data_IF_399350024003
#
_entry.id   IF_399350024003
#
_cell.length_a   1.000
_cell.length_b   1.000
_cell.length_c   1.000
_cell.angle_alpha   90.00
_cell.angle_beta   90.00
_cell.angle_gamma   90.00
#
_symmetry.space_group_name_H-M   'P 1'
#
loop_
_entity.id
_entity.type
_entity.pdbx_description
1 polymer ?
#
# COMPACT_ATOMS: atom_id res chain seq x y z
N UNK A 1 -24.91 7.63 0.26
CA UNK A 1 -24.18 6.67 0.65
C UNK A 1 -23.33 6.42 1.46
N UNK A 2 -23.25 5.58 2.15
CA UNK A 2 -22.07 5.49 3.55
C UNK A 2 -20.59 5.26 2.41
N UNK A 3 -19.35 5.65 2.99
CA UNK A 3 -18.73 5.08 2.37
C UNK A 3 -17.87 4.22 2.99
N UNK A 4 -16.52 3.59 2.84
CA UNK A 4 -16.76 1.72 3.92
C UNK A 4 -14.93 2.08 3.81
N UNK A 5 -14.47 1.57 4.49
CA UNK A 5 -13.04 0.31 4.99
C UNK A 5 -13.35 -0.71 4.42
N UNK A 6 -12.42 -1.38 3.52
CA UNK A 6 -11.92 -2.82 3.14
C UNK A 6 -11.03 -2.96 3.66
N UNK A 7 -10.77 -4.10 4.85
CA UNK A 7 -9.99 -4.39 5.70
C UNK A 7 -10.01 -6.01 5.57
N UNK A 8 -8.62 -6.12 5.36
CA UNK A 8 -8.51 -8.07 4.65
C UNK A 8 -7.71 -8.14 6.17
N UNK A 9 -8.76 -9.47 6.76
CA UNK A 9 -8.35 -10.21 7.70
C UNK A 9 -7.83 -11.54 7.73
N UNK A 10 -6.13 -11.70 8.00
CA UNK A 10 -4.81 -12.01 7.31
C UNK A 10 -5.48 -13.62 7.48
N UNK A 11 -5.73 -13.74 8.92
CA UNK A 11 -5.84 -15.07 9.56
C UNK A 11 -7.30 -15.90 10.05
N UNK A 12 -8.04 -14.94 9.27
CA UNK A 12 -9.60 -15.44 9.32
C UNK A 12 -9.58 -15.82 7.70
N UNK A 13 -8.95 -15.28 6.90
CA UNK A 13 -9.29 -15.70 5.21
C UNK A 13 -10.37 -14.79 4.93
N UNK A 14 -10.50 -13.39 5.51
CA UNK A 14 -12.00 -12.76 5.43
C UNK A 14 -11.65 -11.01 5.07
N UNK A 15 -12.92 -10.78 5.14
CA UNK A 15 -12.36 -9.14 4.47
C UNK A 15 -13.69 -8.48 5.06
N UNK A 16 -13.52 -7.71 6.46
CA UNK A 16 -14.41 -6.62 6.61
C UNK A 16 -14.78 -5.36 6.17
N UNK A 17 -16.11 -5.33 5.68
CA UNK A 17 -16.33 -3.97 4.84
C UNK A 17 -16.74 -3.07 6.20
N UNK A 18 -16.18 -1.72 6.80
CA UNK A 18 -16.78 -1.37 8.03
C UNK A 18 -17.04 -0.15 6.91
N UNK A 19 -18.70 0.34 7.66
CA UNK A 19 -19.09 1.73 7.48
C UNK A 19 -18.77 2.59 7.94
N UNK A 20 -18.03 3.74 7.43
CA UNK A 20 -17.98 5.39 8.46
C UNK A 20 -18.41 6.03 8.47
N UNK A 21 -19.90 6.08 8.41
CA UNK A 21 -20.79 6.63 9.08
C UNK A 21 -21.17 6.65 10.41
N UNK A 22 -20.96 5.20 11.04
CA UNK A 22 -20.71 4.37 12.19
C UNK A 22 -19.74 3.90 13.16
N UNK A 23 -18.31 3.83 12.18
CA UNK A 23 -17.55 3.30 12.41
C UNK A 23 -17.99 1.64 12.68
N UNK A 24 -18.66 0.71 11.98
CA UNK A 24 -19.28 -0.62 12.57
C UNK A 24 -18.79 -1.48 11.47
N UNK A 25 -18.65 -2.57 11.50
CA UNK A 25 -18.44 -3.83 10.35
C UNK A 25 -19.87 -3.77 9.56
N UNK A 26 -20.25 -3.73 8.43
CA UNK A 26 -21.56 -3.91 8.12
C UNK A 26 -21.38 -5.63 7.74
N UNK A 27 -20.60 -5.81 6.66
CA UNK A 27 -20.49 -7.63 6.44
C UNK A 27 -19.22 -7.55 6.38
N UNK A 28 -19.05 -9.14 6.57
CA UNK A 28 -17.66 -9.78 6.67
C UNK A 28 -18.09 -10.87 5.10
N UNK A 29 -16.91 -11.34 4.33
CA UNK A 29 -16.77 -12.84 3.49
C UNK A 29 -15.65 -13.16 3.54
N UNK A 30 -15.99 -14.13 3.10
CA UNK A 30 -14.44 -15.35 3.55
C UNK A 30 -13.86 -15.32 2.30
N UNK A 31 -12.50 -15.21 1.59
CA UNK A 31 -11.33 -14.95 0.96
C UNK A 31 -10.89 -16.08 0.34
N UNK A 32 -9.94 -16.55 -0.17
CA UNK A 32 -9.20 -17.58 -0.34
C UNK A 32 -7.58 -17.05 0.98
N UNK A 33 -6.82 -17.89 0.80
CA UNK A 33 -6.16 -17.92 2.16
C UNK A 33 -4.95 -16.66 1.99
N UNK A 34 -5.21 -15.85 3.36
CA UNK A 34 -4.19 -14.98 3.36
C UNK A 34 -4.54 -13.88 2.70
N UNK A 35 -5.41 -13.25 3.07
CA UNK A 35 -5.78 -11.67 2.41
C UNK A 35 -5.16 -10.95 2.45
N UNK A 36 -3.90 -10.12 1.54
CA UNK A 36 -2.88 -9.33 2.43
C UNK A 36 -2.51 -8.27 1.77
N UNK A 37 -2.51 -8.09 0.46
CA UNK A 37 -3.30 -6.68 -0.07
C UNK A 37 -4.49 -6.31 -0.91
N UNK A 38 -4.65 -4.69 -0.70
CA UNK A 38 -6.22 -4.53 -1.12
C UNK A 38 -6.08 -3.24 -2.40
N UNK A 39 -6.14 -3.38 -3.54
CA UNK A 39 -6.66 -1.92 -4.50
C UNK A 39 -7.80 -2.15 -4.84
N UNK A 40 -8.39 -0.54 -5.06
CA UNK A 40 -9.63 -0.26 -5.49
C UNK A 40 -10.00 0.01 -7.03
N UNK A 41 -10.66 -0.21 -8.00
CA UNK A 41 -10.46 0.46 -9.42
C UNK A 41 -10.90 1.87 -8.70
N UNK A 42 -10.35 3.35 -9.58
CA UNK A 42 -10.61 4.74 -9.85
C UNK A 42 -12.19 5.09 -9.91
N UNK A 43 -12.96 4.20 -10.32
CA UNK A 43 -14.65 4.04 -10.67
C UNK A 43 -15.40 3.61 -9.27
N UNK A 44 -14.20 3.31 -8.33
CA UNK A 44 -15.37 2.45 -6.87
C UNK A 44 -16.13 0.97 -7.54
N UNK A 45 -15.69 0.60 -8.43
CA UNK A 45 -16.63 -0.88 -9.10
C UNK A 45 -16.02 -1.86 -8.59
N UNK A 46 -14.78 -2.26 -8.56
CA UNK A 46 -14.16 -3.05 -8.11
C UNK A 46 -13.29 -3.13 -7.47
N UNK A 47 -12.91 -4.03 -6.31
CA UNK A 47 -12.00 -4.63 -5.67
C UNK A 47 -10.78 -6.04 -5.96
N UNK A 48 -9.62 -5.50 -5.80
CA UNK A 48 -8.56 -6.76 -6.46
C UNK A 48 -7.88 -6.90 -4.95
N UNK A 49 -7.57 -8.37 -4.80
CA UNK A 49 -7.18 -8.63 -3.35
C UNK A 49 -6.62 -9.53 -3.94
N UNK A 50 -5.05 -9.46 -2.83
CA UNK A 50 -4.31 -10.41 -3.13
C UNK A 50 -4.17 -11.77 -2.11
N UNK A 51 -4.55 -12.94 -2.10
CA UNK A 51 -4.68 -13.93 -1.14
C UNK A 51 -3.04 -14.95 -1.13
N UNK A 52 -2.32 -14.36 -0.33
CA UNK A 52 -0.64 -14.27 -0.60
C UNK A 52 -0.34 -16.12 -0.44
N UNK A 53 -1.32 -16.72 0.97
CA UNK A 53 -1.13 -18.32 0.97
C UNK A 53 -1.88 -18.99 -0.02
N UNK A 54 -3.07 -17.70 -0.50
CA UNK A 54 -4.05 -18.70 -1.34
C UNK A 54 -3.40 -19.00 -2.71
N UNK A 55 -2.28 -18.40 -3.23
CA UNK A 55 -1.93 -18.07 -4.53
C UNK A 55 -2.65 -17.60 -5.62
N UNK A 56 -3.63 -17.17 -5.09
CA UNK A 56 -4.74 -15.89 -5.96
C UNK A 56 -5.03 -14.79 -6.02
N UNK A 57 -5.77 -14.56 -6.79
CA UNK A 57 -6.10 -12.87 -6.21
C UNK A 57 -7.37 -12.92 -6.36
N UNK A 58 -8.11 -12.44 -5.20
CA UNK A 58 -9.98 -12.57 -5.18
C UNK A 58 -10.66 -11.13 -5.74
N UNK A 59 -11.26 -11.12 -6.46
CA UNK A 59 -11.92 -9.59 -7.91
C UNK A 59 -13.53 -9.56 -7.11
N UNK A 60 -13.81 -8.53 -6.62
CA UNK A 60 -14.93 -8.24 -5.66
C UNK A 60 -15.41 -7.15 -6.55
N UNK A 61 -16.98 -7.50 -6.51
CA UNK A 61 -18.08 -6.55 -7.13
C UNK A 61 -18.20 -5.85 -5.89
N UNK A 62 -18.15 -4.12 -5.62
CA UNK A 62 -18.13 -2.83 -4.77
C UNK A 62 -19.81 -3.01 -4.77
N UNK A 63 -20.92 -3.10 -5.48
CA UNK A 63 -22.05 -2.85 -5.72
C UNK A 63 -22.28 -3.89 -4.67
N UNK A 64 -22.25 -5.12 -4.91
CA UNK A 64 -22.79 -6.01 -3.88
C UNK A 64 -21.77 -6.68 -2.58
N UNK A 65 -20.62 -6.33 -3.23
CA UNK A 65 -19.17 -6.92 -1.97
C UNK A 65 -19.32 -8.42 -1.75
N UNK A 66 -19.33 -9.07 -3.37
CA UNK A 66 -19.42 -10.25 -3.67
C UNK A 66 -17.86 -10.62 -4.72
N UNK A 67 -17.25 -12.10 -4.20
CA UNK A 67 -16.36 -12.26 -4.88
C UNK A 67 -17.20 -12.57 -6.47
N UNK A 68 -16.70 -12.13 -7.26
CA UNK A 68 -17.54 -12.56 -8.52
C UNK A 68 -16.00 -13.23 -9.70
N UNK A 69 -14.60 -13.13 -9.00
CA UNK A 69 -13.76 -14.32 -10.01
C UNK A 69 -12.61 -14.52 -8.73
N UNK A 70 -12.05 -15.47 -8.70
CA UNK A 70 -10.31 -16.06 -8.55
C UNK A 70 -9.86 -16.23 -9.56
N UNK A 71 -8.88 -15.11 -9.69
CA UNK A 71 -7.99 -15.07 -10.60
C UNK A 71 -6.36 -16.07 -9.97
N UNK A 72 -6.00 -17.21 -10.77
CA UNK A 72 -4.99 -18.09 -10.53
C UNK A 72 -3.66 -17.84 -11.84
N UNK A 73 -2.62 -18.37 -11.63
CA UNK A 73 -1.74 -18.72 -12.36
C UNK A 73 -0.25 -19.51 -11.59
N UNK A 74 0.11 -20.21 -12.32
CA UNK A 74 1.21 -21.26 -12.46
C UNK A 74 2.35 -20.60 -11.73
N UNK A 75 2.55 -19.10 -12.05
CA UNK A 75 3.78 -18.63 -11.53
C UNK A 75 3.46 -17.81 -10.37
N UNK A 76 2.40 -17.66 -9.48
CA UNK A 76 1.96 -17.33 -8.23
C UNK A 76 2.54 -18.14 -7.46
N UNK A 77 3.75 -17.69 -6.72
CA UNK A 77 3.99 -17.69 -5.09
C UNK A 77 4.37 -16.59 -4.63
N UNK A 78 3.35 -16.72 -3.50
CA UNK A 78 2.67 -15.10 -2.24
C UNK A 78 2.63 -14.16 -3.38
N UNK A 79 2.06 -14.41 -4.38
CA UNK A 79 1.51 -12.96 -4.96
C UNK A 79 1.18 -11.80 -3.66
N UNK A 80 1.64 -10.59 -3.92
CA UNK A 80 1.55 -9.66 -2.45
C UNK A 80 1.34 -8.35 -3.23
N UNK A 81 2.01 -7.19 -3.42
CA UNK A 81 1.82 -5.80 -3.48
C UNK A 81 0.81 -5.89 -4.86
N UNK A 82 -0.53 -5.23 -4.88
CA UNK A 82 -1.08 -4.58 -6.36
C UNK A 82 -0.77 -2.87 -6.00
N UNK A 83 -0.86 -2.95 -7.32
CA UNK A 83 -1.34 -0.91 -7.72
C UNK A 83 -2.44 -0.93 -8.90
N UNK A 84 -2.93 -0.29 -9.28
CA UNK A 84 -3.85 -0.12 -10.19
C UNK A 84 -3.40 1.70 -10.95
N UNK A 85 -3.62 1.56 -12.17
CA UNK A 85 -3.09 2.43 -13.34
C UNK A 85 -4.40 3.24 -12.84
N UNK A 86 -3.57 5.17 -12.71
CA UNK A 86 -4.69 5.84 -12.46
C UNK A 86 -6.41 5.91 -13.66
N UNK A 87 -5.88 5.27 -14.61
CA UNK A 87 -6.52 5.24 -15.84
C UNK A 87 -7.83 4.48 -15.05
N UNK A 88 -7.39 3.48 -14.57
CA UNK A 88 -8.18 2.50 -14.12
C UNK A 88 -7.90 1.03 -14.88
N UNK A 89 -7.61 1.16 -15.90
CA UNK A 89 -7.53 -0.09 -17.29
C UNK A 89 -6.51 -1.30 -16.40
N UNK A 90 -5.53 -1.23 -15.82
CA UNK A 90 -4.89 -2.05 -15.55
C UNK A 90 -4.15 -2.50 -14.18
N UNK A 91 -3.90 -3.17 -13.97
CA UNK A 91 -2.96 -3.72 -12.47
C UNK A 91 -2.05 -4.21 -12.50
N UNK A 92 -1.25 -4.03 -11.61
CA UNK A 92 0.44 -4.53 -11.68
C UNK A 92 0.29 -5.56 -10.58
N UNK A 93 1.34 -6.47 -10.61
CA UNK A 93 1.06 -7.40 -9.26
C UNK A 93 2.40 -7.89 -9.21
N UNK A 94 3.16 -8.08 -7.72
CA UNK A 94 3.88 -8.26 -7.87
C UNK A 94 4.07 -9.66 -7.16
N UNK A 95 4.52 -10.28 -7.56
CA UNK A 95 4.74 -11.84 -6.65
C UNK A 95 6.20 -12.05 -5.96
N UNK A 96 6.06 -12.23 -4.55
CA UNK A 96 6.69 -12.14 -3.64
C UNK A 96 8.39 -13.18 -4.23
N UNK A 97 7.52 -14.45 -3.97
CA UNK A 97 8.69 -15.31 -4.05
C UNK A 97 9.01 -16.17 -6.02
N UNK A 98 8.09 -15.79 -6.77
CA UNK A 98 8.24 -15.76 -7.93
C UNK A 98 9.04 -14.65 -8.82
N UNK A 99 10.06 -13.83 -8.10
CA UNK A 99 10.55 -13.23 -8.57
C UNK A 99 10.40 -11.58 -9.75
N UNK A 100 8.18 -11.74 -10.18
CA UNK A 100 7.68 -11.44 -11.12
C UNK A 100 6.91 -10.64 -10.82
N UNK A 101 6.35 -9.48 -11.75
CA UNK A 101 5.59 -8.52 -12.14
C UNK A 101 4.66 -9.32 -13.35
N UNK A 102 3.25 -9.09 -12.69
CA UNK A 102 2.07 -9.47 -13.70
C UNK A 102 1.29 -8.39 -14.03
N UNK A 103 0.61 -8.16 -15.62
CA UNK A 103 -0.14 -7.52 -15.50
C UNK A 103 -1.45 -7.73 -15.89
N UNK A 104 -2.40 -6.95 -15.05
CA UNK A 104 -3.98 -7.67 -15.32
C UNK A 104 -4.67 -6.77 -16.13
N UNK A 105 -5.76 -7.13 -16.79
CA UNK A 105 -6.32 -6.31 -17.59
C UNK A 105 -7.78 -5.87 -16.62
N UNK A 106 -7.90 -5.23 -16.08
CA UNK A 106 -9.26 -4.72 -15.34
C UNK A 106 -10.49 -5.01 -15.74
N UNK A 107 -10.42 -4.85 -17.18
CA UNK A 107 -11.56 -4.87 -17.66
C UNK A 107 -12.12 -6.48 -18.21
N UNK A 108 -11.28 -7.32 -18.12
CA UNK A 108 -11.42 -8.54 -18.58
C UNK A 108 -11.33 -9.37 -17.60
N UNK A 109 -10.74 -8.93 -16.93
CA UNK A 109 -10.03 -9.60 -15.47
C UNK A 109 -9.13 -10.91 -15.28
N UNK A 110 -8.08 -10.88 -16.61
CA UNK A 110 -7.16 -11.37 -16.91
C UNK A 110 -5.48 -10.84 -17.05
N UNK A 111 -4.81 -12.12 -16.88
CA UNK A 111 -3.46 -11.70 -16.56
C UNK A 111 -3.25 -11.83 -18.66
N UNK A 112 -2.63 -10.30 -18.82
CA UNK A 112 -2.18 -10.01 -20.22
C UNK A 112 -0.54 -10.35 -20.31
N UNK A 113 0.20 -10.32 -19.20
CA UNK A 113 1.89 -10.36 -19.51
C UNK A 113 2.37 -10.71 -18.28
N UNK A 114 3.66 -11.60 -17.95
CA UNK A 114 4.06 -11.34 -16.94
C UNK A 114 5.53 -11.43 -17.14
N UNK A 115 6.42 -10.50 -16.37
CA UNK A 115 7.52 -10.86 -16.79
C UNK A 115 8.81 -10.85 -15.27
N UNK A 116 9.69 -11.41 -15.36
CA UNK A 116 11.02 -11.63 -14.53
C UNK A 116 11.29 -10.02 -14.27
N UNK A 117 11.96 -10.07 -12.91
CA UNK A 117 12.18 -8.88 -12.09
C UNK A 117 13.55 -9.05 -12.46
N UNK A 118 13.48 -10.31 -11.99
CA UNK A 118 15.33 -11.10 -11.62
C UNK A 118 16.12 -10.30 -10.28
N UNK A 119 14.82 -10.07 -9.18
CA UNK A 119 15.55 -9.24 -8.55
C UNK A 119 14.90 -10.39 -6.81
N UNK A 120 15.33 -10.59 -5.70
CA UNK A 120 15.11 -11.42 -4.60
C UNK A 120 13.69 -10.65 -4.00
N UNK A 121 12.59 -11.08 -3.79
CA UNK A 121 11.63 -10.65 -3.03
C UNK A 121 10.53 -9.46 -3.52
N UNK A 122 10.52 -9.28 -4.60
CA UNK A 122 9.67 -8.00 -5.61
C UNK A 122 8.49 -8.21 -4.69
N UNK A 123 8.45 -6.88 -4.28
CA UNK A 123 6.83 -6.59 -3.00
C UNK A 123 5.99 -6.22 -3.37
N UNK A 124 6.02 -4.90 -3.54
CA UNK A 124 5.03 -3.84 -3.34
C UNK A 124 4.90 -3.52 -4.94
N UNK A 125 4.01 -2.88 -5.23
CA UNK A 125 3.74 -1.41 -6.62
C UNK A 125 2.93 -0.53 -6.25
N UNK A 126 4.43 0.76 -7.06
CA UNK A 126 4.01 1.98 -6.69
C UNK A 126 3.84 2.63 -7.84
N UNK A 127 2.74 3.29 -8.35
CA UNK A 127 2.89 4.45 -9.64
C UNK A 127 3.59 5.07 -9.32
N UNK A 128 3.95 5.94 -10.32
CA UNK A 128 3.51 7.41 -10.74
C UNK A 128 2.50 8.17 -10.21
N UNK A 129 2.33 9.08 -10.50
CA UNK A 129 0.88 9.78 -10.28
C UNK A 129 0.35 10.56 -11.95
N UNK A 130 1.00 10.36 -12.60
CA UNK A 130 0.97 10.27 -14.07
C UNK A 130 1.01 9.13 -14.95
N UNK A 131 0.84 7.84 -13.92
CA UNK A 131 1.05 6.33 -14.34
C UNK A 131 1.99 5.85 -15.34
N UNK A 132 3.04 6.61 -15.65
CA UNK A 132 3.92 6.37 -16.33
C UNK A 132 4.72 5.28 -16.41
N UNK A 133 4.94 5.35 -14.97
CA UNK A 133 5.84 5.02 -14.24
C UNK A 133 5.62 3.41 -12.84
N UNK A 134 6.09 2.47 -12.84
CA UNK A 134 6.24 1.55 -11.41
C UNK A 134 7.55 1.37 -11.10
N UNK A 135 7.46 1.43 -9.80
CA UNK A 135 8.42 1.23 -8.42
C UNK A 135 8.38 0.09 -8.16
N UNK A 136 9.26 -1.01 -7.61
CA UNK A 136 8.71 -2.53 -7.23
C UNK A 136 9.84 -2.38 -6.27
N UNK A 137 9.97 -2.63 -4.69
CA UNK A 137 11.05 -2.38 -3.98
C UNK A 137 11.04 -4.00 -3.52
N UNK A 138 12.73 -4.64 -3.85
CA UNK A 138 13.08 -5.71 -3.73
C UNK A 138 13.63 -5.66 -2.47
N UNK A 139 12.78 -6.44 -1.64
CA UNK A 139 13.34 -6.94 0.31
C UNK A 139 14.87 -7.24 0.17
N UNK A 140 14.86 -8.86 -0.83
CA UNK A 140 16.40 -9.63 -0.69
C UNK A 140 17.00 -8.96 -1.51
N UNK A 141 16.92 -7.90 -2.37
CA UNK A 141 18.13 -7.60 -3.49
C UNK A 141 18.84 -6.02 -2.56
N UNK A 142 17.50 -5.24 -1.99
CA UNK A 142 17.92 -3.71 -1.60
C UNK A 142 18.14 -3.16 -2.74
N UNK A 143 17.44 -3.13 -3.51
CA UNK A 143 17.36 -2.27 -4.78
C UNK A 143 15.47 -2.10 -5.09
N UNK A 144 15.62 -1.14 -5.83
CA UNK A 144 14.15 -0.74 -6.58
C UNK A 144 14.01 -1.00 -7.91
N UNK A 145 12.90 -1.67 -8.70
CA UNK A 145 13.26 -2.25 -10.10
C UNK A 145 12.02 -1.26 -10.85
N UNK A 146 12.65 -0.54 -11.82
CA UNK A 146 11.78 0.63 -12.34
C UNK A 146 10.65 -0.14 -13.55
N UNK A 147 9.79 -0.28 -13.73
CA UNK A 147 8.81 -0.55 -14.66
C UNK A 147 8.69 0.59 -15.79
N UNK A 148 8.53 0.88 -16.70
CA UNK A 148 7.83 1.41 -17.76
C UNK A 148 6.39 1.00 -18.36
N UNK A 149 5.39 1.45 -17.92
CA UNK A 149 4.22 1.10 -18.72
C UNK A 149 3.26 1.34 -19.81
N UNK A 150 4.21 2.19 -20.42
CA UNK A 150 3.86 2.19 -22.10
C UNK A 150 4.52 1.22 -22.35
N UNK A 151 5.28 0.72 -22.47
CA UNK A 151 6.40 -0.46 -22.90
C UNK A 151 6.09 -1.81 -22.37
N UNK A 152 5.95 -1.68 -21.03
CA UNK A 152 5.73 -3.14 -19.80
C UNK A 152 6.80 -3.47 -19.79
N UNK A 153 8.07 -3.00 -20.04
CA UNK A 153 9.47 -3.73 -19.56
C UNK A 153 10.38 -2.53 -18.11
N UNK A 154 10.82 -3.48 -17.81
CA UNK A 154 12.31 -3.14 -17.12
C UNK A 154 12.77 -2.15 -17.34
N UNK A 155 13.04 -1.33 -16.94
CA UNK A 155 13.74 0.01 -17.66
C UNK A 155 15.20 0.02 -17.21
N UNK A 156 15.54 -0.18 -15.23
CA UNK A 156 16.15 -0.08 -14.58
C UNK A 156 16.08 -0.65 -13.58
N UNK A 157 17.48 -1.00 -12.43
CA UNK A 157 17.21 -1.34 -11.25
C UNK A 157 18.36 -0.47 -10.13
N UNK A 158 18.00 0.15 -9.22
CA UNK A 158 18.53 1.04 -8.71
C UNK A 158 18.74 1.01 -6.99
N UNK A 159 19.90 1.22 -6.34
CA UNK A 159 20.06 0.50 -4.64
C UNK A 159 19.48 1.76 -4.09
N UNK A 160 19.04 0.80 -3.24
CA UNK A 160 18.14 1.65 -1.54
C UNK A 160 18.71 1.36 -0.34
N UNK A 161 18.45 1.47 0.79
CA UNK A 161 18.39 0.83 2.18
C UNK A 161 18.76 -0.84 2.04
N UNK A 162 18.32 -1.07 3.37
CA UNK A 162 18.34 -2.53 3.35
C UNK A 162 16.88 -3.08 3.36
N UNK A 163 16.50 -3.89 3.15
CA UNK A 163 14.83 -4.04 3.05
C UNK A 163 13.76 -3.26 2.75
N UNK A 164 14.26 -3.06 1.22
CA UNK A 164 12.84 -1.79 0.97
C UNK A 164 11.45 -2.63 0.85
N UNK A 165 10.80 -2.30 1.89
CA UNK A 165 9.30 -2.69 1.51
C UNK A 165 8.53 -1.61 1.72
N UNK A 166 7.97 -0.39 2.18
CA UNK A 166 7.28 0.75 1.98
C UNK A 166 7.82 1.29 0.81
N UNK A 167 6.70 1.46 0.11
CA UNK A 167 7.07 2.37 -1.26
C UNK A 167 5.75 3.59 -1.56
N UNK A 168 6.17 4.65 -2.48
CA UNK A 168 4.84 5.66 -2.66
C UNK A 168 5.95 6.87 -3.36
N UNK A 169 5.00 7.04 -4.34
CA UNK A 169 5.57 8.24 -5.31
C UNK A 169 4.75 9.38 -4.81
N UNK A 170 5.43 10.32 -4.35
CA UNK A 170 4.61 11.88 -3.98
C UNK A 170 3.77 12.02 -4.93
N UNK A 171 2.54 13.29 -4.82
CA UNK A 171 1.77 13.74 -5.61
C UNK A 171 2.12 14.42 -6.58
N UNK A 172 3.02 15.30 -6.53
CA UNK A 172 3.70 15.88 -7.43
C UNK A 172 4.46 15.25 -7.83
N UNK A 173 4.73 14.17 -8.31
CA UNK A 173 5.71 13.04 -8.87
C UNK A 173 6.87 13.19 -9.08
N UNK A 174 7.42 13.58 -8.41
CA UNK A 174 8.95 14.32 -7.91
C UNK A 174 9.83 13.83 -7.64
N UNK A 175 9.44 13.21 -5.99
CA UNK A 175 9.93 12.44 -4.90
C UNK A 175 9.26 10.87 -5.22
N UNK A 176 10.56 9.76 -5.00
CA UNK A 176 10.02 8.60 -4.17
C UNK A 176 10.25 8.70 -2.84
N UNK A 177 9.50 7.55 -1.94
CA UNK A 177 9.84 7.68 -1.18
C UNK A 177 10.21 6.08 -0.62
N UNK A 178 10.94 5.77 0.23
CA UNK A 178 11.16 4.15 0.62
C UNK A 178 11.51 3.85 1.82
N UNK A 179 11.00 3.19 2.46
CA UNK A 179 11.34 2.60 3.92
C UNK A 179 12.39 1.13 3.72
N UNK A 180 12.83 1.11 4.47
CA UNK A 180 13.96 0.43 4.58
C UNK A 180 14.02 -0.27 5.22
N UNK A 181 13.47 -1.37 6.02
CA UNK A 181 12.49 -2.50 7.04
C UNK A 181 14.10 -2.49 8.03
N UNK A 182 15.18 -2.79 7.63
CA UNK A 182 16.14 -3.51 8.45
C UNK A 182 16.69 -2.48 8.49
N UNK A 183 16.78 -1.28 7.99
CA UNK A 183 17.62 -0.24 8.60
C UNK A 183 17.02 0.74 9.57
N UNK A 184 15.34 0.37 9.69
CA UNK A 184 14.71 1.55 10.34
C UNK A 184 14.81 3.45 9.60
N UNK A 185 14.97 3.18 8.19
CA UNK A 185 15.20 4.33 7.74
C UNK A 185 14.50 4.56 6.08
N UNK A 186 14.05 6.16 6.29
CA UNK A 186 13.14 6.41 5.19
C UNK A 186 14.20 7.38 4.18
N UNK A 187 14.21 6.94 3.06
CA UNK A 187 14.90 7.29 2.01
C UNK A 187 14.35 8.33 0.84
N UNK A 188 14.06 9.70 0.75
CA UNK A 188 13.22 9.90 -0.41
C UNK A 188 14.43 10.54 -1.32
N UNK A 189 14.16 10.28 -2.69
CA UNK A 189 14.72 9.95 -4.00
C UNK A 189 14.21 10.62 -4.98
N UNK A 190 15.04 11.48 -5.69
CA UNK A 190 14.45 12.31 -6.98
C UNK A 190 14.17 11.51 -8.16
N UNK A 191 13.16 11.36 -8.57
CA UNK A 191 13.08 10.14 -9.27
C UNK A 191 13.37 10.46 -11.02
N UNK A 192 14.01 11.39 -11.43
CA UNK A 192 14.60 11.90 -13.00
C UNK A 192 15.90 11.74 -12.65
N UNK A 193 16.51 11.88 -11.42
CA UNK A 193 18.30 11.04 -11.07
C UNK A 193 18.50 9.96 -10.16
N UNK A 194 17.42 9.89 -9.80
CA UNK A 194 17.34 8.24 -8.93
C UNK A 194 18.28 8.53 -7.85
N UNK A 195 18.72 9.68 -7.38
CA UNK A 195 20.12 9.70 -6.55
C UNK A 195 19.40 10.03 -4.90
N UNK A 196 19.86 9.66 -3.68
CA UNK A 196 19.05 9.80 -2.53
C UNK A 196 18.97 11.25 -1.74
N UNK A 197 18.19 12.39 -2.24
CA UNK A 197 18.25 13.46 -1.50
C UNK A 197 18.57 13.60 0.08
N UNK A 198 17.70 12.77 0.79
CA UNK A 198 17.35 12.99 2.21
C UNK A 198 17.28 11.25 2.49
N UNK A 199 17.96 11.28 3.68
CA UNK A 199 17.97 10.05 4.58
C UNK A 199 17.34 10.51 5.83
N UNK A 200 16.47 9.49 6.58
CA UNK A 200 15.99 10.02 7.98
C UNK A 200 15.98 8.47 8.74
N UNK A 201 16.52 8.62 9.80
CA UNK A 201 15.59 7.22 10.57
C UNK A 201 14.23 7.62 11.41
N UNK A 202 13.63 6.50 10.76
CA UNK A 202 12.26 6.48 11.72
C UNK A 202 11.40 5.36 12.84
N UNK A 203 10.91 5.13 12.93
CA UNK A 203 10.07 3.82 13.88
C UNK A 203 10.92 2.70 13.66
N UNK A 204 10.84 1.49 14.09
CA UNK A 204 11.24 0.36 13.93
C UNK A 204 10.50 -0.43 12.96
N UNK A 205 10.95 -1.20 11.83
CA UNK A 205 10.26 -2.20 10.86
C UNK A 205 9.34 -1.27 10.32
N UNK A 206 9.50 0.07 9.76
CA UNK A 206 8.52 0.57 8.28
C UNK A 206 8.07 -0.27 7.13
N UNK A 207 6.97 -0.88 7.04
CA UNK A 207 6.68 -1.34 6.17
C UNK A 207 5.64 -0.88 5.03
N UNK A 208 4.96 -0.04 4.96
CA UNK A 208 4.33 1.52 4.03
C UNK A 208 4.73 2.59 4.51
N UNK A 209 3.82 3.35 3.05
CA UNK A 209 4.24 4.59 2.82
C UNK A 209 3.48 5.24 2.47
N UNK A 210 2.23 6.04 2.96
CA UNK A 210 1.22 6.48 2.17
C UNK A 210 1.11 8.00 2.15
N UNK A 211 0.75 8.60 1.00
CA UNK A 211 0.96 10.08 1.03
C UNK A 211 -0.63 10.60 1.72
N UNK A 212 -0.33 11.76 2.02
CA UNK A 212 -2.48 12.29 2.12
C UNK A 212 -2.91 12.83 0.03
N UNK A 213 -4.10 13.21 0.31
CA UNK A 213 -4.51 13.39 -1.37
C UNK A 213 -3.75 14.66 -1.53
N UNK A 214 -3.33 15.78 -1.12
CA UNK A 214 -2.38 16.95 -0.79
C UNK A 214 -0.98 16.49 -1.13
N UNK A 215 -0.52 15.66 -0.62
CA UNK A 215 0.64 15.57 -0.88
C UNK A 215 1.50 15.89 0.31
N UNK A 216 0.87 16.69 1.22
CA UNK A 216 1.33 17.13 2.42
C UNK A 216 2.40 16.65 3.52
N UNK A 217 1.08 15.11 3.70
CA UNK A 217 1.76 13.86 4.33
C UNK A 217 1.93 12.75 4.23
N UNK A 218 2.86 12.42 4.56
CA UNK A 218 3.45 10.80 4.15
C UNK A 218 3.28 9.96 5.97
N UNK A 219 2.83 9.04 5.92
CA UNK A 219 2.37 8.12 6.90
C UNK A 219 3.24 6.97 6.72
N UNK A 220 3.75 6.74 7.61
CA UNK A 220 5.04 5.15 7.58
C UNK A 220 4.09 4.25 9.24
N UNK A 221 3.53 3.78 9.17
CA UNK A 221 3.72 2.39 9.87
C UNK A 221 4.61 1.64 10.27
N UNK A 222 5.05 1.56 11.61
CA UNK A 222 6.36 1.22 12.11
C UNK A 222 6.12 -0.26 12.52
N UNK A 223 5.89 -1.39 11.96
CA UNK A 223 5.65 -2.72 12.80
C UNK A 223 5.90 -2.65 14.35
N UNK A 224 6.76 -3.06 14.24
CA UNK A 224 7.86 -3.24 15.55
C UNK A 224 7.64 -2.65 16.54
N UNK A 225 8.27 -1.10 16.47
CA UNK A 225 8.01 -0.32 17.25
C UNK A 225 6.25 -0.14 17.72
N UNK A 226 4.96 -0.36 16.48
CA UNK A 226 3.94 0.00 17.31
C UNK A 226 3.61 1.50 17.07
N UNK A 227 4.04 1.87 16.52
CA UNK A 227 3.87 3.57 16.20
C UNK A 227 3.64 3.92 14.61
N UNK A 228 3.09 5.27 14.67
CA UNK A 228 2.72 5.67 13.06
C UNK A 228 4.03 6.81 13.21
N UNK A 229 5.08 7.11 12.33
CA UNK A 229 5.36 8.21 11.26
C UNK A 229 5.02 9.45 10.64
N UNK A 230 4.92 10.47 11.00
CA UNK A 230 4.18 11.60 10.00
C UNK A 230 5.36 12.06 10.26
N UNK A 231 5.26 12.41 8.56
CA UNK A 231 6.50 12.94 7.82
C UNK A 231 5.63 14.24 7.11
N UNK A 232 6.14 15.15 7.59
CA UNK A 232 6.00 16.67 6.34
C UNK A 232 6.44 17.20 5.48
N UNK A 233 6.20 16.93 4.36
CA UNK A 233 7.07 16.63 2.91
C UNK A 233 8.23 17.83 2.58
N UNK A 234 7.42 19.22 3.10
CA UNK A 234 7.74 20.28 2.43
C UNK A 234 8.07 20.82 4.40
N UNK A 235 8.34 20.21 5.28
CA UNK A 235 8.90 21.35 6.40
C UNK A 235 9.66 22.06 6.78
N UNK A 236 9.58 23.25 6.50
CA UNK A 236 10.39 24.24 6.99
C UNK A 236 11.51 24.48 7.85
N UNK A 237 12.63 24.53 8.43
CA UNK A 237 13.35 24.60 9.60
C UNK A 237 14.38 25.30 8.90
N UNK A 238 14.59 26.16 9.96
CA UNK A 238 15.76 27.56 9.92
C UNK A 238 16.32 27.89 8.38
N UNK A 239 15.31 28.26 7.49
CA UNK A 239 15.13 28.30 6.25
C UNK A 239 15.42 27.50 5.13
N UNK A 240 15.65 25.86 5.67
CA UNK A 240 15.33 24.97 4.39
C UNK A 240 13.94 23.99 4.51
N UNK A 241 13.52 24.19 3.33
CA UNK A 241 12.51 23.15 3.25
C UNK A 241 13.11 21.83 3.14
N UNK A 242 12.73 20.48 3.58
CA UNK A 242 12.68 19.37 3.79
C UNK A 242 11.71 18.26 4.28
N UNK A 243 11.85 17.23 3.94
CA UNK A 243 11.03 16.11 4.45
C UNK A 243 11.60 16.23 5.93
N UNK A 244 10.55 15.99 6.82
CA UNK A 244 10.65 16.30 8.50
C UNK A 244 10.14 15.20 9.41
N UNK A 245 9.83 14.73 10.19
CA UNK A 245 9.25 13.99 11.12
C UNK A 245 8.24 14.64 11.96
N UNK A 246 7.31 15.63 11.80
CA UNK A 246 6.99 16.63 12.81
C UNK A 246 5.76 15.49 14.05
N UNK A 247 5.66 14.39 13.91
CA UNK A 247 5.35 13.80 15.01
C UNK A 247 5.39 12.14 14.64
N UNK A 248 5.28 11.30 15.78
CA UNK A 248 5.28 10.10 15.87
C UNK A 248 3.81 9.86 16.86
N UNK A 249 2.97 9.07 16.56
CA UNK A 249 1.92 8.46 17.61
C UNK A 249 2.08 6.90 17.74
N UNK A 250 1.85 6.72 19.11
CA UNK A 250 1.30 5.41 18.95
C UNK A 250 0.21 4.78 18.52
N UNK A 251 0.11 4.26 17.88
CA UNK A 251 -1.39 3.25 17.94
C UNK A 251 -1.65 1.58 18.06
N UNK A 252 -2.48 1.00 17.58
CA UNK A 252 -2.10 -0.48 17.97
C UNK A 252 -0.97 -1.58 17.47
N UNK A 253 -0.85 -2.47 18.08
CA UNK A 253 0.59 -3.54 17.71
C UNK A 253 0.33 -3.84 16.25
N UNK A 254 2.06 -3.82 15.98
CA UNK A 254 2.41 -4.18 14.52
C UNK A 254 1.23 -3.87 13.28
N UNK A 255 0.93 -1.95 13.67
CA UNK A 255 0.49 -1.48 12.52
C UNK A 255 1.19 -1.97 11.40
N UNK A 256 0.33 -1.80 10.13
CA UNK A 256 0.62 -2.64 8.92
C UNK A 256 -0.06 -1.50 7.70
N UNK A 257 -1.39 -2.27 6.84
CA UNK A 257 -1.99 -1.23 5.69
C UNK A 257 -2.65 -0.23 6.69
N UNK A 258 -1.90 1.42 5.77
CA UNK A 258 -2.94 2.39 5.98
C UNK A 258 -3.54 2.84 4.73
N UNK A 259 -4.45 3.94 4.97
CA UNK A 259 -4.63 4.74 4.39
C UNK A 259 -5.87 6.22 4.55
N UNK A 260 -5.70 7.05 3.76
CA UNK A 260 -6.81 8.30 4.11
C UNK A 260 -7.92 7.94 3.17
N UNK A 261 -8.91 9.17 4.09
CA UNK A 261 -10.29 9.13 3.45
C UNK A 261 -10.02 9.86 2.42
N UNK A 262 -10.73 10.40 1.69
CA UNK A 262 -10.88 11.02 0.13
C UNK A 262 -10.37 12.50 0.21
N UNK A 263 -10.74 12.83 1.39
CA UNK A 263 -10.52 14.66 1.63
C UNK A 263 -8.64 14.53 2.13
N UNK A 264 -8.50 13.56 3.25
CA UNK A 264 -6.92 13.52 3.58
C UNK A 264 -7.49 13.81 4.98
N UNK A 265 -8.66 14.00 5.58
CA UNK A 265 -8.71 14.58 7.20
C UNK A 265 -8.88 13.60 8.36
N UNK A 266 -8.85 12.39 7.86
CA UNK A 266 -8.69 10.88 8.95
C UNK A 266 -7.70 10.52 7.91
N UNK A 267 -6.79 9.67 8.52
CA UNK A 267 -6.58 8.26 8.07
C UNK A 267 -6.50 7.10 8.89
N UNK A 268 -6.44 5.88 8.59
CA UNK A 268 -6.67 4.81 8.63
C UNK A 268 -5.47 3.61 8.79
N UNK A 269 -5.20 3.11 9.77
CA UNK A 269 -4.28 1.98 10.23
C UNK A 269 -4.29 0.84 10.55
N UNK A 270 -4.35 -0.31 9.92
CA UNK A 270 -4.82 -1.81 10.57
C UNK A 270 -3.56 -1.89 11.31
N UNK A 271 -4.16 -2.64 12.50
CA UNK A 271 -3.27 -2.96 13.57
C UNK A 271 -3.33 -4.44 13.66
N UNK A 272 -2.04 -5.36 13.14
CA UNK A 272 -2.32 -7.01 12.88
C UNK A 272 -2.68 -7.11 14.35
N UNK A 273 -2.08 -6.69 15.11
CA UNK A 273 -2.12 -7.93 16.40
C UNK A 273 -3.04 -7.64 17.81
N UNK A 274 -3.61 -6.05 17.06
CA UNK A 274 -4.63 -5.62 18.38
C UNK A 274 -6.32 -6.29 17.48
N UNK A 275 -6.07 -6.01 16.20
CA UNK A 275 -7.30 -6.56 16.00
C UNK A 275 -8.14 -5.72 15.24
N UNK A 276 -7.42 -4.57 15.63
CA UNK A 276 -8.62 -3.25 15.30
C UNK A 276 -8.18 -2.38 14.23
N UNK A 277 -8.82 -1.10 14.02
CA UNK A 277 -7.83 -0.30 12.93
C UNK A 277 -8.04 1.08 13.90
N UNK A 278 -7.15 1.87 13.78
CA UNK A 278 -7.27 3.02 14.31
C UNK A 278 -7.52 4.13 13.01
N UNK A 279 -8.03 5.09 13.79
CA UNK A 279 -8.59 6.32 13.68
C UNK A 279 -8.08 7.69 13.61
N UNK A 280 -7.23 8.04 12.72
CA UNK A 280 -6.55 9.20 13.02
C UNK A 280 -6.79 10.11 12.56
N UNK A 281 -6.74 11.41 13.29
CA UNK A 281 -7.49 12.85 12.81
C UNK A 281 -6.12 13.49 12.60
N UNK A 282 -6.09 13.76 10.77
CA UNK A 282 -4.97 14.68 10.43
C UNK A 282 -4.72 16.04 10.35
N UNK A 283 -5.94 16.64 11.35
CA UNK A 283 -6.21 17.85 11.93
C UNK A 283 -4.70 18.10 13.17
N UNK A 284 -5.11 17.26 13.89
CA UNK A 284 -5.11 17.51 15.34
C UNK A 284 -3.41 16.00 15.56
N UNK A 285 -3.11 15.58 14.71
CA UNK A 285 -2.33 14.49 13.98
C UNK A 285 -2.05 13.05 15.19
N UNK A 286 -3.65 13.36 15.74
CA UNK A 286 -3.54 11.97 17.15
C UNK A 286 -4.88 10.57 16.27
N UNK A 287 -4.41 9.78 17.57
CA UNK A 287 -5.46 9.06 17.20
C UNK A 287 -6.63 9.28 18.35
N UNK A 288 -8.37 9.23 17.60
CA UNK A 288 -9.03 9.31 18.44
C UNK A 288 -10.10 8.28 18.32
N UNK A 289 -9.97 7.17 17.70
CA UNK A 289 -10.37 6.05 18.21
C UNK A 289 -9.96 4.63 17.46
N UNK A 290 -10.59 3.66 17.40
CA UNK A 290 -10.51 2.54 17.25
C UNK A 290 -11.57 1.55 16.65
N UNK A 291 -11.52 1.06 15.92
CA UNK A 291 -12.32 -0.10 15.17
C UNK A 291 -12.37 -2.03 15.01
N UNK A 292 -12.92 -2.63 15.85
CA UNK A 292 -12.57 -3.67 15.82
C UNK A 292 -12.70 -4.22 14.43
N UNK A 293 -12.36 -4.69 14.12
CA UNK A 293 -12.03 -5.92 12.91
C UNK A 293 -12.28 -7.50 12.94
N UNK A 294 -11.57 -8.05 12.52
CA UNK A 294 -11.43 -9.50 12.24
C UNK A 294 -9.91 -9.94 12.49
N UNK A 295 -9.43 -11.17 13.01
CA UNK A 295 -7.91 -11.09 12.85
C UNK A 295 -6.76 -11.02 12.62
N UNK A 296 -5.85 -10.50 12.80
CA UNK A 296 -4.62 -9.70 12.30
C UNK A 296 -4.80 -9.38 10.47
N UNK A 297 -5.68 -7.82 11.15
CA UNK A 297 -5.90 -6.92 9.76
C UNK A 297 -4.21 -6.22 9.32
N UNK A 298 -4.56 -6.06 8.31
CA UNK A 298 -3.32 -5.64 6.92
C UNK A 298 -3.57 -5.05 5.70
N UNK A 299 -3.86 -5.32 4.98
CA UNK A 299 -4.21 -4.79 3.84
C UNK A 299 -5.53 -3.59 4.18
N UNK A 300 -5.58 -2.89 3.71
CA UNK A 300 -7.13 -1.72 3.99
C UNK A 300 -6.83 -0.87 2.78
N UNK A 301 -8.05 -0.55 2.12
CA UNK A 301 -8.91 0.44 1.57
C UNK A 301 -10.09 1.45 1.65
N UNK A 302 -10.01 2.42 1.28
CA UNK A 302 -10.87 3.32 1.13
C UNK A 302 -11.56 3.42 -0.27
N UNK A 303 -13.05 2.66 0.45
CA UNK A 303 -14.07 2.78 -0.68
C UNK A 303 -15.24 3.95 -0.82
N UNK A 304 -15.02 4.89 -1.35
CA UNK A 304 -16.66 5.95 -1.73
C UNK A 304 -17.40 5.26 -2.26
N UNK A 305 -18.53 5.08 -1.96
CA UNK A 305 -20.00 4.94 -2.62
C UNK A 305 -20.27 5.99 -3.15
N UNK A 306 -20.50 5.99 -4.93
CA UNK A 306 -21.34 6.96 -5.69
C UNK A 306 -22.38 6.70 -6.11
#
# INVERSE_FOLDING_TARGET
MADYLIVLNKDEDTISFVNLDNNSVEKTIETDFNPHEVVVTPDGKKTYVTCSLGNKINIINNETFEIKKRLEHPDFNFPHGLGVTPDGKKIYMASTYSEKVFIINAKTDEIEKVFPTYQKLSHMISFSPDGKTVYVPNIGSHNMTVVDVEKEEIVNHFPVGQGPEGVAVHPNGEHLYVANQHDNTLFVINVKTLEVEHKRRIGAVPIRIVFSPDGKYALIPNRESGDLSIIETDHELKGKVRPWEVKRIRVGVWPGGTVFNEDGSFAYVANNKTNDVSIINMTTLREEGTIDVGVHPDGIAYLRKK
#
